data_IF_436440049985
#
_entry.id   IF_436440049985
#
_cell.length_a   1.000
_cell.length_b   1.000
_cell.length_c   1.000
_cell.angle_alpha   90.00
_cell.angle_beta   90.00
_cell.angle_gamma   90.00
#
_symmetry.space_group_name_H-M   'P 1'
#
loop_
_entity.id
_entity.type
_entity.pdbx_description
1 polymer ?
#
# COMPACT_ATOMS: atom_id res chain seq x y z
N UNK A 1 39.39 8.60 44.89
CA UNK A 1 39.63 9.12 43.73
C UNK A 1 38.98 10.62 43.06
N UNK A 2 39.50 11.53 43.07
CA UNK A 2 38.10 12.80 42.78
C UNK A 2 38.27 12.64 41.00
N UNK A 3 37.39 12.28 40.12
CA UNK A 3 37.27 12.15 38.60
C UNK A 3 37.65 14.13 38.63
N UNK A 4 38.84 14.65 37.70
CA UNK A 4 38.55 15.84 37.36
C UNK A 4 38.17 15.99 35.96
N UNK A 5 37.00 15.35 35.66
CA UNK A 5 35.88 15.97 34.67
C UNK A 5 34.56 16.50 35.17
N UNK A 6 34.20 17.61 34.17
CA UNK A 6 32.57 17.75 35.15
C UNK A 6 31.77 16.88 34.60
N UNK A 7 31.00 16.73 35.68
CA UNK A 7 30.02 15.95 35.39
C UNK A 7 29.22 16.32 34.41
N UNK A 8 28.58 15.33 33.66
CA UNK A 8 27.86 15.31 32.25
C UNK A 8 26.07 16.24 32.43
N UNK A 9 25.65 16.86 31.71
CA UNK A 9 24.28 17.03 32.10
C UNK A 9 23.39 16.25 31.64
N UNK A 10 22.74 16.81 32.88
CA UNK A 10 20.88 15.49 32.52
C UNK A 10 19.96 15.99 32.19
N UNK A 11 18.96 15.60 30.99
CA UNK A 11 17.85 15.35 30.89
C UNK A 11 17.06 14.29 31.36
N UNK A 12 15.55 14.35 32.15
CA UNK A 12 14.54 13.09 32.13
C UNK A 12 13.93 13.58 31.35
N UNK A 13 13.22 12.90 30.21
CA UNK A 13 11.82 12.39 29.62
C UNK A 13 10.88 12.38 30.46
N UNK A 14 9.36 12.33 29.98
CA UNK A 14 8.48 11.75 30.27
C UNK A 14 8.09 10.35 29.73
N UNK A 15 7.69 9.19 30.67
CA UNK A 15 7.22 8.06 29.86
C UNK A 15 6.64 8.27 29.06
N UNK A 16 6.71 7.10 27.97
CA UNK A 16 6.11 6.75 26.55
C UNK A 16 4.85 6.00 27.47
N UNK A 17 3.61 6.23 26.84
CA UNK A 17 2.43 5.13 27.61
C UNK A 17 1.97 4.59 26.34
N UNK A 18 1.74 3.49 26.14
CA UNK A 18 0.79 2.79 25.34
C UNK A 18 -0.77 3.12 25.82
N UNK A 19 -1.83 2.40 24.67
CA UNK A 19 -3.08 3.63 24.11
C UNK A 19 -3.79 3.24 25.75
N UNK A 20 -3.30 1.93 26.60
CA UNK A 20 -4.37 1.58 27.77
C UNK A 20 -3.72 2.92 29.04
N UNK A 21 -3.27 3.91 28.64
CA UNK A 21 -1.98 4.44 29.33
C UNK A 21 -1.31 4.30 30.40
N UNK A 22 -1.23 2.96 30.44
CA UNK A 22 0.19 2.15 30.88
C UNK A 22 1.35 2.75 30.11
N UNK A 23 2.97 2.01 30.82
CA UNK A 23 3.72 2.30 30.25
C UNK A 23 4.18 1.42 28.76
N UNK A 24 4.56 1.58 27.82
CA UNK A 24 4.29 0.94 26.65
C UNK A 24 5.70 0.66 26.85
N UNK A 25 4.85 -1.43 26.08
CA UNK A 25 6.24 -2.11 26.65
C UNK A 25 5.25 -3.30 25.46
N UNK A 26 5.97 -4.64 25.31
CA UNK A 26 5.99 -5.98 24.34
C UNK A 26 4.09 -6.01 24.19
N UNK A 27 3.29 -6.00 25.01
CA UNK A 27 2.16 -6.24 25.12
C UNK A 27 1.60 -5.16 24.03
N UNK A 28 1.74 -4.08 24.19
CA UNK A 28 1.51 -3.12 22.39
C UNK A 28 2.00 -3.08 21.52
N UNK A 29 2.63 -4.43 20.98
CA UNK A 29 3.43 -4.50 20.09
C UNK A 29 5.13 -4.67 20.08
N UNK A 30 5.28 -3.97 18.51
CA UNK A 30 6.90 -3.32 18.30
C UNK A 30 7.36 -2.24 19.40
N UNK A 31 8.42 -2.30 20.32
CA UNK A 31 8.95 -1.45 21.10
C UNK A 31 10.34 -1.41 20.59
N UNK A 32 11.34 -1.67 19.93
CA UNK A 32 12.37 -1.94 19.13
C UNK A 32 12.69 -1.14 17.86
N UNK A 33 13.74 -0.23 18.02
CA UNK A 33 13.60 0.32 16.75
C UNK A 33 13.96 -0.89 15.28
N UNK A 34 14.44 -1.64 15.84
CA UNK A 34 14.92 -2.57 14.77
C UNK A 34 13.61 -3.76 14.28
N UNK A 35 12.37 -3.72 15.46
CA UNK A 35 11.36 -3.75 15.13
C UNK A 35 9.97 -3.36 14.48
N UNK A 36 10.21 -1.82 14.17
CA UNK A 36 9.77 -1.16 13.11
C UNK A 36 10.53 -1.33 12.18
N UNK A 37 12.00 -1.20 11.79
CA UNK A 37 12.14 -1.51 10.89
C UNK A 37 12.21 -2.30 9.64
N UNK A 38 11.92 -3.38 10.77
CA UNK A 38 11.12 -5.04 9.68
C UNK A 38 9.82 -4.74 9.26
N UNK A 39 9.19 -4.22 10.01
CA UNK A 39 7.82 -3.76 9.63
C UNK A 39 7.68 -2.59 8.40
N UNK A 40 8.98 -2.25 8.40
CA UNK A 40 8.86 -1.14 6.68
C UNK A 40 8.86 0.21 7.47
N UNK A 41 9.10 0.77 8.53
CA UNK A 41 8.87 2.18 8.80
C UNK A 41 10.28 2.63 8.29
N UNK A 42 10.01 3.79 7.56
CA UNK A 42 11.24 4.81 7.01
C UNK A 42 12.15 5.45 8.45
N UNK A 43 13.45 5.51 8.70
CA UNK A 43 13.85 6.24 9.47
C UNK A 43 13.13 7.70 9.92
N UNK A 44 13.26 8.34 8.87
CA UNK A 44 12.93 9.96 8.75
C UNK A 44 11.55 10.00 9.23
N UNK A 45 10.63 9.09 9.43
CA UNK A 45 8.75 9.48 9.84
C UNK A 45 8.99 8.96 11.15
N UNK A 46 10.09 8.17 11.78
CA UNK A 46 9.97 7.37 12.77
C UNK A 46 10.91 8.45 13.92
N UNK A 47 12.10 9.01 13.22
CA UNK A 47 12.51 10.23 13.74
C UNK A 47 11.32 11.74 14.27
N UNK A 48 10.91 11.71 13.37
CA UNK A 48 9.59 12.52 13.33
C UNK A 48 8.40 12.57 14.38
N UNK A 49 7.71 10.78 14.15
CA UNK A 49 7.15 10.81 15.17
C UNK A 49 8.04 10.91 16.65
N UNK A 50 9.09 10.25 17.15
CA UNK A 50 9.34 10.43 18.09
C UNK A 50 9.62 11.62 18.97
N UNK A 51 10.01 12.90 18.00
CA UNK A 51 10.04 14.11 18.36
C UNK A 51 8.35 14.78 18.94
N UNK A 52 7.45 14.52 18.31
CA UNK A 52 6.61 14.42 18.62
C UNK A 52 6.00 14.30 20.09
N UNK A 53 6.45 13.02 20.74
CA UNK A 53 6.16 12.62 21.59
C UNK A 53 6.55 13.16 22.78
N UNK A 54 6.58 14.24 22.70
CA UNK A 54 7.01 15.63 24.24
C UNK A 54 7.04 16.33 23.56
N UNK A 55 7.47 16.84 21.92
CA UNK A 55 7.90 18.64 21.63
C UNK A 55 6.67 18.28 20.51
N UNK A 56 6.76 20.00 20.00
CA UNK A 56 5.80 20.40 19.20
C UNK A 56 6.62 21.42 18.03
N UNK A 57 6.66 21.95 17.41
CA UNK A 57 7.21 22.95 16.64
C UNK A 57 6.00 24.19 16.93
N UNK A 58 4.41 23.98 16.51
CA UNK A 58 3.29 24.49 16.67
C UNK A 58 2.49 23.63 17.07
N UNK A 59 1.12 24.43 17.10
CA UNK A 59 0.08 23.01 17.42
C UNK A 59 -0.61 23.08 16.02
N UNK A 60 -0.18 23.21 15.01
CA UNK A 60 -0.59 22.48 13.68
C UNK A 60 0.56 21.55 13.09
N UNK A 61 1.96 21.84 12.83
CA UNK A 61 2.63 21.31 12.43
C UNK A 61 2.95 19.98 12.60
N UNK A 62 2.78 18.46 11.96
CA UNK A 62 2.97 17.71 12.33
C UNK A 62 4.00 17.01 11.47
N UNK A 63 4.50 17.37 10.09
CA UNK A 63 5.30 16.99 9.62
C UNK A 63 6.69 17.89 9.48
N UNK A 64 8.08 17.30 9.42
CA UNK A 64 8.96 17.96 9.41
C UNK A 64 9.51 17.20 8.98
N UNK A 65 10.64 18.02 8.19
CA UNK A 65 12.26 17.65 7.55
C UNK A 65 12.99 17.25 8.95
N UNK A 66 14.08 16.35 8.68
CA UNK A 66 15.44 16.17 9.31
C UNK A 66 15.73 17.66 9.29
N UNK A 67 16.46 18.94 8.64
CA UNK A 67 16.91 20.24 8.84
C UNK A 67 15.96 20.93 9.57
N UNK A 68 14.15 20.83 9.48
CA UNK A 68 13.81 21.76 10.61
C UNK A 68 13.86 21.51 11.97
N UNK A 69 13.84 19.62 12.24
CA UNK A 69 13.84 19.33 13.32
C UNK A 69 15.18 19.70 13.81
N UNK A 70 16.40 19.65 13.33
CA UNK A 70 17.56 19.88 13.78
C UNK A 70 17.59 21.85 13.93
N UNK A 71 16.84 22.18 13.26
CA UNK A 71 16.72 23.78 13.22
C UNK A 71 16.05 24.42 14.25
N UNK A 72 14.89 23.46 14.85
CA UNK A 72 13.95 24.09 15.69
C UNK A 72 13.86 23.21 16.82
N UNK A 73 14.49 22.09 17.31
CA UNK A 73 13.82 20.97 18.08
C UNK A 73 15.37 22.24 19.56
N UNK A 74 14.24 21.73 20.55
CA UNK A 74 15.50 22.25 21.65
C UNK A 74 14.75 21.35 23.00
N UNK A 75 15.24 21.33 24.01
CA UNK A 75 15.08 20.65 25.02
C UNK A 75 14.22 21.11 26.22
N UNK A 76 14.45 22.76 26.19
CA UNK A 76 13.43 23.58 26.89
C UNK A 76 12.01 23.72 26.61
N UNK A 77 11.83 22.78 25.14
CA UNK A 77 10.43 23.25 24.58
C UNK A 77 9.93 21.54 24.84
N UNK A 78 10.25 20.21 25.86
CA UNK A 78 9.91 19.32 25.81
C UNK A 78 8.62 19.46 26.91
N UNK A 79 7.85 18.79 26.44
CA UNK A 79 6.70 18.61 28.00
C UNK A 79 6.85 17.89 28.54
N UNK A 80 6.32 17.86 29.86
CA UNK A 80 6.94 17.64 31.19
C UNK A 80 5.81 16.37 31.31
N UNK A 81 4.63 16.55 30.63
CA UNK A 81 3.30 15.15 30.66
C UNK A 81 3.78 14.01 29.28
N UNK A 82 3.39 12.90 30.07
CA UNK A 82 3.39 11.83 29.32
C UNK A 82 3.05 11.54 28.17
N UNK A 83 3.25 11.42 27.43
CA UNK A 83 2.52 10.84 25.65
C UNK A 83 2.38 9.61 25.57
N UNK A 84 1.07 9.42 25.00
CA UNK A 84 0.75 8.01 24.72
C UNK A 84 1.64 8.23 23.08
N UNK A 85 1.89 6.86 22.67
CA UNK A 85 2.27 6.22 21.40
C UNK A 85 1.31 5.84 20.47
N UNK A 86 0.63 6.22 19.95
CA UNK A 86 -0.47 6.32 18.88
C UNK A 86 0.55 5.47 17.28
N UNK A 87 -0.10 4.68 17.77
CA UNK A 87 0.40 3.57 16.02
C UNK A 87 -0.28 3.88 14.74
N UNK A 88 -1.25 4.59 14.89
CA UNK A 88 -1.91 4.77 13.70
C UNK A 88 -1.58 6.00 13.23
N UNK A 89 -1.37 7.15 13.94
CA UNK A 89 -0.70 8.40 13.63
C UNK A 89 0.74 8.01 13.38
N UNK A 90 1.59 7.01 13.94
CA UNK A 90 2.96 6.99 13.15
C UNK A 90 2.55 5.69 11.78
N UNK A 91 1.72 5.04 11.27
CA UNK A 91 1.44 4.36 10.13
C UNK A 91 1.08 5.15 9.15
N UNK A 92 -0.02 6.16 9.51
CA UNK A 92 -0.64 7.05 8.62
C UNK A 92 1.14 8.36 8.32
N UNK A 93 1.51 8.94 9.14
CA UNK A 93 2.95 9.42 9.49
C UNK A 93 3.87 8.88 8.31
N UNK A 94 4.17 7.50 8.46
CA UNK A 94 5.17 6.50 7.56
C UNK A 94 4.72 6.46 6.03
N UNK A 95 3.14 6.52 5.66
CA UNK A 95 2.31 6.54 4.69
C UNK A 95 2.74 8.18 3.61
N UNK A 96 2.72 8.79 4.30
CA UNK A 96 3.24 10.28 3.83
C UNK A 96 4.41 10.49 3.77
N UNK A 97 5.52 9.67 4.48
CA UNK A 97 6.82 9.81 4.06
C UNK A 97 7.22 8.85 2.91
N UNK A 98 6.64 7.44 2.65
CA UNK A 98 6.21 6.85 1.57
C UNK A 98 6.37 7.61 0.38
N UNK A 99 5.09 8.41 -0.16
CA UNK A 99 4.45 8.86 -0.68
C UNK A 99 5.28 9.89 -1.42
N UNK A 100 6.40 10.68 -0.55
CA UNK A 100 7.37 11.66 -0.21
C UNK A 100 8.64 11.45 -1.94
N UNK A 101 8.79 9.77 -1.62
CA UNK A 101 9.96 9.40 -2.03
C UNK A 101 9.81 9.33 -3.36
N UNK A 102 11.09 9.70 -4.46
CA UNK A 102 10.65 9.58 -5.71
C UNK A 102 10.79 7.89 -5.93
N UNK A 103 10.11 7.45 -7.05
CA UNK A 103 9.91 6.05 -7.27
C UNK A 103 11.16 5.38 -6.99
N UNK A 104 12.16 5.50 -8.06
CA UNK A 104 13.56 5.43 -7.59
C UNK A 104 14.08 4.66 -6.45
N UNK A 105 13.70 6.00 -5.14
CA UNK A 105 13.98 5.67 -3.72
C UNK A 105 12.73 4.45 -3.20
N UNK A 106 11.81 4.71 -3.58
CA UNK A 106 10.33 3.96 -3.25
C UNK A 106 10.73 2.62 -3.40
N UNK A 107 11.43 2.11 -4.99
CA UNK A 107 12.17 0.72 -5.84
C UNK A 107 12.67 0.49 -4.63
N UNK A 108 13.78 1.29 -4.18
CA UNK A 108 15.05 0.72 -3.95
C UNK A 108 14.45 0.41 -2.15
N UNK A 109 13.57 0.82 -1.49
CA UNK A 109 13.27 0.88 -0.30
C UNK A 109 12.43 -0.68 0.21
N UNK A 110 11.75 -0.73 -1.48
CA UNK A 110 10.32 -2.08 -1.49
C UNK A 110 11.47 -3.31 -1.50
N UNK A 111 12.26 -3.05 -2.99
CA UNK A 111 12.87 -4.35 -3.30
C UNK A 111 12.77 -5.65 -2.07
N UNK A 112 14.22 -5.68 -0.90
CA UNK A 112 14.30 -6.17 -0.23
C UNK A 112 12.84 -6.84 1.09
N UNK A 113 11.77 -6.28 0.49
CA UNK A 113 10.47 -6.93 1.45
C UNK A 113 9.93 -7.65 -0.18
N UNK A 114 9.78 -7.31 -1.47
CA UNK A 114 9.39 -8.21 -2.40
C UNK A 114 10.34 -9.34 -2.52
N UNK A 115 11.52 -9.35 -2.48
CA UNK A 115 12.32 -10.81 -2.74
C UNK A 115 12.45 -11.51 -1.54
N UNK A 116 12.02 -11.19 0.15
CA UNK A 116 11.25 -11.70 1.38
C UNK A 116 9.99 -12.27 1.22
N UNK A 117 9.12 -11.61 0.79
CA UNK A 117 7.63 -11.62 1.44
C UNK A 117 6.97 -12.56 -0.01
N UNK A 118 7.38 -11.99 -1.40
CA UNK A 118 6.59 -12.74 -2.05
C UNK A 118 6.52 -14.10 -2.67
N UNK A 119 5.63 -14.68 -2.84
CA UNK A 119 5.62 -16.40 -2.96
C UNK A 119 6.59 -16.60 -3.94
N UNK A 120 7.28 -18.34 -2.95
CA UNK A 120 8.20 -18.40 -3.87
C UNK A 120 8.31 -19.14 -5.47
N UNK A 121 6.65 -19.22 -5.98
CA UNK A 121 6.36 -19.55 -7.46
C UNK A 121 6.45 -18.23 -8.18
N UNK A 122 6.86 -16.91 -7.66
CA UNK A 122 6.94 -15.70 -8.25
C UNK A 122 8.69 -16.08 -8.71
N UNK A 123 9.28 -15.71 -9.85
CA UNK A 123 10.54 -15.97 -10.69
C UNK A 123 11.78 -14.78 -9.90
N UNK A 124 12.36 -15.27 -9.76
CA UNK A 124 13.61 -14.48 -9.44
C UNK A 124 14.91 -14.81 -10.83
N UNK A 125 15.68 -13.34 -10.74
CA UNK A 125 15.67 -12.40 -9.88
C UNK A 125 13.97 -11.38 -10.68
N UNK A 126 13.59 -10.31 -9.86
CA UNK A 126 12.95 -9.85 -10.27
C UNK A 126 12.97 -8.82 -11.21
N UNK A 127 12.38 -8.39 -12.23
CA UNK A 127 12.62 -7.40 -13.44
C UNK A 127 12.16 -5.97 -12.84
N UNK A 128 13.18 -5.44 -12.82
CA UNK A 128 13.00 -3.90 -12.16
C UNK A 128 12.58 -3.37 -13.16
N UNK A 129 12.09 -3.68 -14.24
CA UNK A 129 11.91 -2.73 -14.79
C UNK A 129 10.03 -2.64 -14.76
N UNK A 130 9.55 -3.97 -14.79
CA UNK A 130 8.18 -4.56 -14.18
C UNK A 130 7.71 -4.19 -12.57
N UNK A 131 8.55 -4.09 -12.01
CA UNK A 131 8.61 -3.86 -10.41
C UNK A 131 8.51 -2.49 -10.32
N UNK A 132 8.58 -1.61 -10.84
CA UNK A 132 9.39 -0.30 -11.39
C UNK A 132 7.44 0.48 -11.56
N UNK A 133 7.12 0.04 -12.34
CA UNK A 133 5.78 -0.08 -13.36
C UNK A 133 4.91 -0.42 -12.16
N UNK A 134 4.77 -1.70 -11.57
CA UNK A 134 3.76 -2.53 -10.33
C UNK A 134 4.35 -0.91 -9.06
N UNK A 135 5.25 -0.75 -8.88
CA UNK A 135 5.49 0.27 -7.48
C UNK A 135 4.61 1.51 -7.75
N UNK A 136 4.76 2.20 -9.08
CA UNK A 136 4.14 3.22 -9.22
C UNK A 136 2.61 3.19 -8.70
N UNK A 137 2.20 2.62 -8.96
CA UNK A 137 0.72 2.18 -8.81
C UNK A 137 0.13 2.07 -7.08
N UNK A 138 1.13 1.74 -6.55
CA UNK A 138 1.17 0.91 -4.99
C UNK A 138 1.56 2.07 -4.13
N UNK A 139 2.34 3.13 -4.77
CA UNK A 139 3.23 3.74 -3.40
C UNK A 139 2.33 4.76 -3.01
N UNK A 140 1.17 4.66 -3.88
CA UNK A 140 -0.07 5.99 -3.10
C UNK A 140 -0.92 4.97 -1.60
N UNK A 141 -0.61 3.73 -1.73
CA UNK A 141 -1.65 2.93 -0.73
C UNK A 141 -0.61 2.31 0.18
N UNK A 142 0.51 2.02 0.29
CA UNK A 142 1.06 1.88 1.19
C UNK A 142 1.62 2.95 2.51
N UNK A 143 1.19 2.35 3.67
CA UNK A 143 1.72 2.30 5.01
C UNK A 143 2.83 2.16 5.26
N UNK A 144 3.35 1.18 5.65
CA UNK A 144 4.64 0.83 5.28
C UNK A 144 4.96 -0.83 4.11
N UNK A 145 5.86 -0.28 4.41
CA UNK A 145 6.69 -1.79 3.19
C UNK A 145 6.53 -2.87 3.53
N UNK A 146 6.24 -3.48 4.44
CA UNK A 146 5.91 -4.80 4.99
C UNK A 146 4.26 -5.25 3.98
N UNK A 147 3.53 -4.24 3.70
CA UNK A 147 2.31 -3.89 3.21
C UNK A 147 2.79 -4.22 1.73
N UNK A 148 3.86 -3.65 1.07
CA UNK A 148 4.28 -3.55 -0.46
C UNK A 148 3.71 -5.04 -1.23
N UNK A 149 4.34 -6.77 -0.35
CA UNK A 149 4.38 -7.80 -1.05
C UNK A 149 2.54 -7.62 -1.46
N UNK A 150 2.16 -7.75 -0.63
CA UNK A 150 0.74 -8.04 -0.51
C UNK A 150 -0.28 -7.16 -1.13
N UNK A 151 0.22 -5.87 -1.20
CA UNK A 151 0.03 -5.18 -2.24
C UNK A 151 0.17 -5.49 -4.01
N UNK A 152 1.09 -5.67 -4.24
CA UNK A 152 1.97 -6.35 -5.00
C UNK A 152 1.57 -8.08 -6.03
N UNK A 153 1.32 -8.72 -4.73
CA UNK A 153 1.30 -9.83 -5.19
C UNK A 153 0.19 -10.57 -6.66
N UNK A 154 -0.87 -9.97 -6.82
CA UNK A 154 -1.24 -10.23 -7.65
C UNK A 154 -0.90 -9.81 -8.75
N UNK A 155 -0.14 -8.90 -8.90
CA UNK A 155 1.23 -8.67 -10.68
C UNK A 155 1.62 -9.82 -10.95
N UNK A 156 2.02 -10.66 -9.71
CA UNK A 156 3.18 -11.57 -10.47
C UNK A 156 2.52 -12.99 -10.16
N UNK A 157 1.20 -13.52 -9.43
CA UNK A 157 0.53 -14.12 -10.02
C UNK A 157 0.31 -15.08 -10.92
N UNK A 158 0.09 -16.32 -11.25
CA UNK A 158 -0.31 -16.63 -12.40
C UNK A 158 -1.98 -16.27 -12.59
N UNK A 159 -2.08 -17.58 -11.18
CA UNK A 159 -3.38 -17.91 -10.80
C UNK A 159 -3.47 -16.86 -9.43
N UNK A 160 -4.76 -16.25 -9.42
CA UNK A 160 -5.01 -15.34 -8.15
C UNK A 160 -6.91 -16.71 -7.47
N UNK A 161 -6.29 -16.69 -6.24
CA UNK A 161 -7.15 -17.12 -5.28
C UNK A 161 -8.37 -16.32 -4.55
N UNK A 162 -9.70 -16.32 -4.76
CA UNK A 162 -10.24 -14.99 -4.45
C UNK A 162 -11.56 -15.91 -4.06
N UNK A 163 -12.49 -15.80 -3.37
CA UNK A 163 -14.25 -16.19 -3.45
C UNK A 163 -14.87 -15.64 -4.29
N UNK A 164 -15.11 -16.63 -5.56
CA UNK A 164 -15.97 -16.10 -6.64
C UNK A 164 -17.08 -15.27 -6.29
N UNK A 165 -17.90 -15.34 -4.89
CA UNK A 165 -18.93 -14.14 -4.77
C UNK A 165 -18.69 -12.65 -4.90
N UNK A 166 -16.98 -12.30 -5.18
CA UNK A 166 -16.73 -10.98 -4.82
C UNK A 166 -17.08 -10.46 -6.37
N UNK A 167 -17.25 -11.38 -7.37
CA UNK A 167 -17.46 -11.14 -9.19
C UNK A 167 -19.05 -10.53 -8.70
N UNK A 168 -19.26 -10.83 -8.07
CA UNK A 168 -21.37 -10.45 -7.78
C UNK A 168 -21.36 -9.42 -6.88
N UNK A 169 -20.16 -8.64 -5.93
CA UNK A 169 -19.92 -8.03 -5.07
C UNK A 169 -20.98 -6.57 -5.65
N UNK A 170 -20.85 -6.38 -6.70
CA UNK A 170 -21.70 -5.15 -7.50
C UNK A 170 -23.46 -5.52 -7.33
N UNK A 171 -23.85 -6.78 -7.29
CA UNK A 171 -25.41 -7.05 -7.08
C UNK A 171 -25.70 -7.17 -8.36
N UNK A 172 -24.78 -7.97 -8.99
CA UNK A 172 -25.06 -8.26 -10.63
C UNK A 172 -25.13 -9.68 -9.93
N UNK A 173 -26.50 -10.84 -11.01
CA UNK A 173 -26.38 -12.11 -10.80
C UNK A 173 -25.20 -12.81 -11.87
N UNK A 174 -25.02 -13.97 -11.84
CA UNK A 174 -23.94 -14.58 -12.36
C UNK A 174 -24.23 -14.58 -13.76
N UNK A 175 -25.36 -14.87 -14.50
CA UNK A 175 -25.45 -14.48 -16.41
C UNK A 175 -25.07 -13.02 -16.48
N UNK A 176 -25.23 -11.85 -15.73
CA UNK A 176 -25.42 -10.84 -16.28
C UNK A 176 -23.73 -10.49 -15.76
N UNK A 177 -23.11 -11.10 -15.30
CA UNK A 177 -21.65 -10.92 -14.55
C UNK A 177 -20.96 -11.54 -15.81
N UNK A 178 -21.40 -12.65 -16.09
CA UNK A 178 -20.64 -13.77 -17.35
C UNK A 178 -20.55 -12.96 -18.27
N UNK A 179 -21.80 -12.51 -19.34
CA UNK A 179 -22.25 -11.97 -19.97
C UNK A 179 -21.39 -10.78 -20.51
N UNK A 180 -21.01 -9.82 -19.03
CA UNK A 180 -20.21 -8.43 -19.02
C UNK A 180 -18.91 -8.72 -19.44
N UNK A 181 -18.36 -10.04 -18.59
CA UNK A 181 -17.20 -10.21 -19.03
C UNK A 181 -16.93 -10.62 -20.51
N UNK A 182 -17.29 -11.67 -20.91
CA UNK A 182 -17.48 -11.84 -22.26
C UNK A 182 -17.57 -10.58 -22.86
N UNK A 183 -18.14 -10.22 -23.17
CA UNK A 183 -18.33 -8.88 -24.18
C UNK A 183 -17.06 -7.68 -23.89
N UNK A 184 -16.55 -7.94 -22.74
CA UNK A 184 -15.57 -7.07 -22.37
C UNK A 184 -14.44 -7.78 -23.04
N UNK A 185 -14.36 -9.33 -22.84
CA UNK A 185 -13.04 -10.16 -23.61
C UNK A 185 -12.86 -10.09 -24.86
N UNK A 186 -14.10 -10.09 -25.69
CA UNK A 186 -14.41 -9.45 -27.20
C UNK A 186 -13.53 -8.74 -27.57
N UNK A 187 -14.25 -7.53 -26.97
CA UNK A 187 -13.61 -6.62 -27.36
C UNK A 187 -12.12 -6.41 -27.21
N UNK A 188 -11.76 -6.59 -26.10
CA UNK A 188 -10.48 -5.87 -25.62
C UNK A 188 -9.43 -7.07 -26.72
N UNK A 189 -9.53 -7.98 -27.01
CA UNK A 189 -9.13 -9.29 -27.75
C UNK A 189 -9.07 -8.29 -29.16
N UNK A 190 -9.67 -7.32 -29.93
CA UNK A 190 -9.37 -6.64 -30.94
C UNK A 190 -8.44 -5.50 -30.79
N UNK A 191 -7.55 -5.04 -29.63
CA UNK A 191 -7.34 -3.87 -29.41
C UNK A 191 -5.67 -4.15 -29.68
N UNK A 192 -5.29 -3.52 -30.34
CA UNK A 192 -3.81 -3.26 -30.55
C UNK A 192 -3.14 -2.59 -29.68
N UNK A 193 -3.56 -1.49 -29.33
CA UNK A 193 -2.35 -0.62 -28.84
C UNK A 193 -2.93 -0.74 -26.90
N UNK A 194 -2.14 -1.53 -26.27
CA UNK A 194 -2.85 -1.62 -24.85
C UNK A 194 -2.15 -0.80 -23.82
N UNK A 195 -3.00 0.18 -23.50
CA UNK A 195 -2.73 1.08 -22.59
C UNK A 195 -3.91 1.77 -21.77
N UNK A 196 -3.66 2.68 -20.62
CA UNK A 196 -5.16 2.72 -20.22
C UNK A 196 -5.85 4.10 -20.76
N UNK A 197 -5.30 4.67 -21.60
CA UNK A 197 -6.48 5.75 -22.23
C UNK A 197 -7.23 4.99 -23.11
N UNK A 198 -6.60 4.00 -24.15
CA UNK A 198 -7.49 3.44 -25.30
C UNK A 198 -8.40 2.31 -24.03
N UNK A 199 -7.59 1.42 -22.95
CA UNK A 199 -8.69 0.99 -22.56
C UNK A 199 -9.87 1.55 -21.54
N UNK A 200 -9.82 2.67 -21.17
CA UNK A 200 -10.74 3.49 -21.09
C UNK A 200 -11.92 3.75 -21.83
N UNK A 201 -11.32 4.46 -22.89
CA UNK A 201 -12.11 4.78 -24.25
C UNK A 201 -13.26 3.33 -25.02
N UNK A 202 -12.78 2.23 -24.63
CA UNK A 202 -13.32 0.95 -25.43
C UNK A 202 -14.04 0.80 -24.17
N UNK A 203 -13.76 0.41 -22.35
CA UNK A 203 -14.86 0.10 -21.89
C UNK A 203 -15.95 1.14 -21.00
N UNK A 204 -15.51 2.14 -21.38
CA UNK A 204 -16.43 2.93 -20.27
C UNK A 204 -17.70 3.54 -21.42
N UNK A 205 -17.77 3.55 -22.60
CA UNK A 205 -18.72 2.93 -23.31
C UNK A 205 -19.55 1.91 -23.36
N UNK A 206 -18.85 0.74 -23.23
CA UNK A 206 -19.08 -0.82 -23.29
C UNK A 206 -20.34 -0.81 -21.45
N UNK A 207 -19.91 -0.07 -20.79
CA UNK A 207 -20.96 0.06 -19.38
C UNK A 207 -22.01 0.01 -19.81
N UNK A 208 -22.41 1.24 -20.50
CA UNK A 208 -23.74 2.20 -21.16
C UNK A 208 -24.51 1.02 -22.53
N UNK A 209 -23.79 0.42 -22.55
CA UNK A 209 -24.40 -0.96 -24.01
C UNK A 209 -24.78 -2.15 -23.07
N UNK A 210 -24.20 -2.02 -22.02
CA UNK A 210 -24.39 -2.90 -21.47
C UNK A 210 -25.90 -3.18 -20.17
N UNK A 211 -26.13 -1.38 -19.93
CA UNK A 211 -27.01 -1.27 -19.04
C UNK A 211 -26.50 -1.03 -17.85
N UNK A 212 -25.65 -1.12 -17.43
CA UNK A 212 -24.60 -1.25 -16.30
C UNK A 212 -24.23 -0.19 -15.58
N UNK A 213 -24.10 0.51 -14.58
CA UNK A 213 -23.58 1.40 -13.81
C UNK A 213 -21.69 1.07 -14.43
N UNK A 214 -20.99 2.15 -14.55
CA UNK A 214 -19.91 2.51 -14.53
C UNK A 214 -18.81 1.64 -13.03
N UNK A 215 -19.27 2.04 -12.18
CA UNK A 215 -19.27 1.58 -10.95
C UNK A 215 -19.08 -0.30 -10.52
N UNK A 216 -20.56 -0.42 -10.77
CA UNK A 216 -20.83 -2.08 -10.98
C UNK A 216 -19.62 -2.79 -12.37
N UNK A 217 -19.46 -2.20 -13.21
CA UNK A 217 -19.08 -2.78 -14.67
C UNK A 217 -17.16 -2.96 -14.30
N UNK A 218 -16.98 -2.31 -13.63
CA UNK A 218 -15.76 -1.52 -13.40
C UNK A 218 -15.29 -2.61 -12.27
N UNK A 219 -16.10 -2.30 -11.38
CA UNK A 219 -16.02 -3.31 -10.19
C UNK A 219 -15.76 -4.81 -10.20
N UNK A 220 -16.54 -5.17 -11.19
CA UNK A 220 -16.73 -6.67 -11.73
C UNK A 220 -15.28 -7.10 -12.64
N UNK A 221 -15.11 -6.20 -13.57
CA UNK A 221 -13.55 -6.04 -13.82
C UNK A 221 -12.48 -6.16 -13.18
N UNK A 222 -12.13 -5.57 -12.08
CA UNK A 222 -11.56 -5.47 -11.16
C UNK A 222 -11.05 -6.65 -10.18
N UNK A 223 -12.26 -7.52 -10.02
CA UNK A 223 -12.04 -8.44 -9.49
C UNK A 223 -11.78 -9.82 -10.12
N UNK A 224 -12.51 -9.34 -10.92
CA UNK A 224 -11.39 -10.37 -12.32
C UNK A 224 -10.44 -10.60 -12.66
N UNK A 225 -9.51 -9.58 -12.85
CA UNK A 225 -8.40 -9.15 -13.10
C UNK A 225 -7.02 -8.98 -11.69
N UNK A 226 -7.48 -8.38 -10.59
CA UNK A 226 -6.76 -9.05 -9.58
C UNK A 226 -7.22 -9.54 -7.99
N UNK A 227 -8.40 -10.62 -8.06
CA UNK A 227 -8.91 -10.89 -7.04
C UNK A 227 -9.53 -9.98 -5.99
N UNK A 228 -9.53 -8.72 -5.94
CA UNK A 228 -10.11 -8.05 -5.38
C UNK A 228 -11.01 -6.57 -5.65
N UNK A 229 -11.30 -6.59 -4.11
CA UNK A 229 -12.46 -5.47 -4.69
C UNK A 229 -11.73 -3.84 -4.54
N UNK A 230 -10.69 -4.23 -3.24
CA UNK A 230 -9.94 -2.74 -3.44
C UNK A 230 -8.73 -3.34 -3.95
N UNK A 231 -8.32 -2.45 -5.43
CA UNK A 231 -7.45 -2.43 -6.04
C UNK A 231 -6.33 -1.11 -6.77
N UNK A 232 -5.33 -0.81 -7.18
CA UNK A 232 -4.76 0.28 -7.66
C UNK A 232 -5.87 0.54 -9.11
N UNK A 233 -6.09 1.90 -9.86
CA UNK A 233 -6.81 2.09 -10.49
C UNK A 233 -6.68 1.35 -11.91
N UNK A 234 -8.37 0.71 -12.47
CA UNK A 234 -8.22 -0.68 -12.90
C UNK A 234 -7.73 -0.89 -14.64
N UNK A 235 -7.53 0.75 -15.49
CA UNK A 235 -6.95 0.68 -16.45
C UNK A 235 -5.63 0.68 -16.27
N UNK A 236 -4.57 1.36 -14.91
CA UNK A 236 -3.73 1.46 -15.45
C UNK A 236 -2.94 -0.17 -14.94
N UNK A 237 -3.45 -0.27 -14.15
CA UNK A 237 -3.37 -2.16 -13.54
C UNK A 237 -3.63 -2.85 -14.64
N UNK A 238 -4.50 -2.98 -15.89
CA UNK A 238 -4.30 -3.72 -16.81
C UNK A 238 -3.28 -3.55 -17.72
N UNK A 239 -3.29 -1.94 -17.73
CA UNK A 239 -2.12 -1.61 -18.39
C UNK A 239 -0.76 -2.67 -18.07
N UNK A 240 -0.18 -2.87 -17.00
CA UNK A 240 0.74 -3.03 -16.50
C UNK A 240 0.86 -4.21 -16.30
N UNK A 241 -0.44 -5.03 -16.27
CA UNK A 241 -0.58 -6.76 -16.33
C UNK A 241 -0.50 -7.21 -17.88
N UNK A 242 -0.86 -6.02 -18.70
CA UNK A 242 -0.65 -7.03 -20.17
C UNK A 242 -2.04 -7.21 -20.87
N UNK A 243 -1.75 -7.57 -21.69
CA UNK A 243 -3.18 -7.95 -22.48
C UNK A 243 -3.31 -9.81 -22.38
N UNK A 244 -2.45 -10.39 -22.62
CA UNK A 244 -2.63 -11.95 -22.44
C UNK A 244 -2.80 -12.40 -20.68
N UNK A 245 -2.58 -11.44 -19.84
CA UNK A 245 -2.83 -11.89 -18.35
C UNK A 245 -4.12 -11.46 -18.22
N UNK A 246 -4.38 -10.40 -18.48
CA UNK A 246 -5.56 -9.85 -18.70
C UNK A 246 -7.15 -11.08 -19.03
N UNK A 247 -6.80 -10.88 -20.43
CA UNK A 247 -7.55 -12.21 -20.92
C UNK A 247 -7.39 -13.62 -20.08
N UNK A 248 -6.58 -14.22 -19.75
CA UNK A 248 -6.36 -15.31 -19.38
C UNK A 248 -7.53 -15.08 -18.26
N UNK A 249 -7.74 -13.83 -17.27
CA UNK A 249 -8.15 -13.66 -15.92
C UNK A 249 -9.40 -13.72 -16.15
N UNK A 250 -10.03 -13.15 -17.20
CA UNK A 250 -11.45 -13.08 -17.72
C UNK A 250 -11.86 -14.64 -18.08
N UNK A 251 -11.07 -15.29 -18.57
CA UNK A 251 -11.18 -16.51 -18.97
C UNK A 251 -11.65 -17.47 -17.68
N UNK A 252 -10.93 -16.67 -16.45
CA UNK A 252 -10.43 -17.91 -14.94
C UNK A 252 -12.09 -17.47 -14.74
N UNK A 253 -12.33 -16.19 -14.32
CA UNK A 253 -13.60 -15.32 -13.74
C UNK A 253 -14.91 -16.19 -14.92
N UNK A 254 -15.07 -16.04 -15.66
CA UNK A 254 -15.82 -17.15 -16.41
C UNK A 254 -16.25 -18.38 -16.08
N UNK A 255 -15.19 -19.00 -15.89
CA UNK A 255 -14.82 -20.15 -15.30
C UNK A 255 -15.28 -20.74 -13.88
N UNK A 256 -15.06 -19.81 -12.90
CA UNK A 256 -15.87 -20.00 -12.11
C UNK A 256 -17.00 -19.32 -11.79
N UNK A 257 -17.15 -18.21 -12.49
CA UNK A 257 -19.06 -17.94 -12.51
C UNK A 257 -19.66 -19.26 -13.04
N UNK A 258 -19.47 -19.90 -14.22
CA UNK A 258 -20.22 -21.03 -14.92
C UNK A 258 -20.35 -22.51 -13.13
N UNK A 259 -19.31 -22.17 -12.84
CA UNK A 259 -19.92 -23.07 -11.25
C UNK A 259 -20.71 -22.67 -10.38
N UNK A 260 -21.32 -21.60 -10.52
CA UNK A 260 -22.48 -21.30 -9.83
C UNK A 260 -24.19 -20.98 -10.70
N UNK A 261 -23.92 -21.42 -11.87
CA UNK A 261 -25.16 -21.52 -12.36
C UNK A 261 -25.01 -23.46 -12.97
#
# INVERSE_FOLDING_TARGET
MLFRSQPPQFAHLPMILGPDRAKLSKRHGATTITEYQKQGYLPDAMVNFLVLLGWSLDDRTELLSQEELIKHFSLERVGKTAAIFNKDKLEWMNGVYLRKLSLGEFVQHAMPFLDRDLPESVERPLDSNYVSQVLSLIQERAKTLVEVPQLASFFSLDELQYDTSLLLSGKLDAQSAAKAITIASQKLEEVTTWDATTLEGILRPLAAELNLGTGKFFGLLRVAVTGRVAAPPLFQTMEVLGKENCLKRFDTALQRLSSLC
#
